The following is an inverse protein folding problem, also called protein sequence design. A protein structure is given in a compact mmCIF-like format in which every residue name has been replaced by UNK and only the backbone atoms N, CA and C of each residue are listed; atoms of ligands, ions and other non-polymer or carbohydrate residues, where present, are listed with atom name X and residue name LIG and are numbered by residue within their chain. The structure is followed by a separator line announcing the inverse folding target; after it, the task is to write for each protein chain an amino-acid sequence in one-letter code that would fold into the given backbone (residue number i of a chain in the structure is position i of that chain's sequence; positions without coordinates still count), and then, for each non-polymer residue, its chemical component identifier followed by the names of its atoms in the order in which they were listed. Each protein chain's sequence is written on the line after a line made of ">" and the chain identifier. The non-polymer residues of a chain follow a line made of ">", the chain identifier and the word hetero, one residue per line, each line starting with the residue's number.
data_IF_301524423257
#
_entry.id   IF_301524423257
#
_cell.length_a   1.000
_cell.length_b   1.000
_cell.length_c   1.000
_cell.angle_alpha   90.00
_cell.angle_beta   90.00
_cell.angle_gamma   90.00
#
_symmetry.space_group_name_H-M   'P 1'
#
loop_
_entity.id
_entity.type
_entity.pdbx_description
1 polymer ?
#
# COMPACT_ATOMS: atom_id res chain seq x y z
N UNK A 1 -12.94 45.16 -11.84
CA UNK A 1 -12.81 45.01 -10.89
C UNK A 1 -11.87 43.53 -10.37
N UNK A 2 -11.13 43.70 -11.25
CA UNK A 2 -10.17 42.27 -11.01
C UNK A 2 -9.11 41.84 -10.01
N UNK A 3 -9.44 40.60 -9.32
CA UNK A 3 -8.79 39.97 -8.49
C UNK A 3 -7.69 39.45 -9.05
N UNK A 4 -5.73 39.53 -9.29
CA UNK A 4 -5.49 38.98 -9.72
C UNK A 4 -4.83 38.05 -9.06
N UNK A 5 -4.58 36.59 -9.40
CA UNK A 5 -4.42 35.34 -8.70
C UNK A 5 -2.98 35.65 -8.64
N UNK A 6 -2.14 35.03 -7.43
CA UNK A 6 -0.63 34.87 -7.59
C UNK A 6 -0.20 33.43 -7.57
N UNK A 7 0.47 33.15 -8.47
CA UNK A 7 1.36 31.85 -8.63
C UNK A 7 2.26 32.13 -7.16
N UNK A 8 2.34 30.50 -6.32
CA UNK A 8 3.37 30.68 -5.56
C UNK A 8 4.24 29.56 -6.45
N UNK A 9 5.31 30.33 -7.09
CA UNK A 9 6.70 29.86 -7.45
C UNK A 9 7.68 29.66 -6.28
N UNK A 10 7.81 28.54 -5.72
CA UNK A 10 8.29 27.64 -5.00
C UNK A 10 10.21 27.92 -5.58
N UNK A 11 10.82 28.46 -5.44
CA UNK A 11 12.09 28.65 -5.52
C UNK A 11 13.00 28.99 -4.35
N UNK A 12 13.59 27.65 -3.85
CA UNK A 12 14.95 28.22 -2.57
C UNK A 12 15.07 26.87 -2.40
N UNK A 13 15.81 26.07 -2.29
CA UNK A 13 16.50 24.61 -1.70
C UNK A 13 16.74 25.30 -0.16
N UNK A 14 15.97 24.65 0.78
CA UNK A 14 16.23 24.54 2.47
C UNK A 14 17.64 24.00 2.30
N UNK A 15 18.70 24.94 2.58
CA UNK A 15 19.60 23.69 2.80
C UNK A 15 19.97 24.23 5.05
N UNK A 16 19.77 22.82 5.51
CA UNK A 16 19.76 22.74 6.64
C UNK A 16 20.99 23.20 7.16
N UNK A 17 21.76 24.06 8.59
CA UNK A 17 22.24 24.35 8.97
C UNK A 17 22.94 23.41 10.05
N UNK A 18 24.21 22.48 9.52
CA UNK A 18 25.05 21.67 10.14
C UNK A 18 25.31 22.70 11.65
N UNK A 19 24.95 22.90 12.29
CA UNK A 19 25.09 23.23 13.89
C UNK A 19 25.87 21.82 14.51
N UNK A 20 27.28 21.48 14.56
CA UNK A 20 27.69 20.05 15.77
C UNK A 20 27.57 21.73 17.00
N UNK A 21 26.52 21.09 17.39
CA UNK A 21 26.39 20.72 18.67
C UNK A 21 26.37 19.56 19.57
N UNK A 22 27.12 19.27 20.52
CA UNK A 22 26.88 18.19 20.70
C UNK A 22 26.46 18.35 21.99
N UNK A 23 24.69 18.18 22.20
CA UNK A 23 23.80 18.06 22.91
C UNK A 23 24.01 17.28 24.37
N UNK A 24 24.54 17.60 25.23
CA UNK A 24 24.38 17.08 26.86
C UNK A 24 22.65 16.33 27.17
N UNK A 25 22.10 15.01 26.60
CA UNK A 25 20.86 15.04 27.56
C UNK A 25 21.05 15.53 28.72
N UNK A 26 19.92 15.98 28.75
CA UNK A 26 19.59 16.48 30.52
C UNK A 26 18.30 15.37 30.47
N UNK A 27 18.41 15.19 31.78
CA UNK A 27 17.19 13.97 32.41
C UNK A 27 15.58 15.01 32.33
N UNK A 28 15.12 14.69 31.79
CA UNK A 28 13.81 15.30 32.28
C UNK A 28 12.68 13.65 31.57
N UNK A 29 12.15 13.07 32.87
CA UNK A 29 11.54 11.92 33.26
C UNK A 29 10.03 11.80 32.69
N UNK A 30 9.49 11.90 31.17
CA UNK A 30 8.31 11.45 31.00
C UNK A 30 8.80 10.48 30.58
N UNK A 31 7.84 9.70 31.46
CA UNK A 31 7.32 8.29 31.67
C UNK A 31 7.06 7.24 29.97
N UNK A 32 7.92 7.74 29.51
CA UNK A 32 7.38 7.15 27.98
C UNK A 32 8.53 6.94 27.16
N UNK A 33 9.94 6.67 27.98
CA UNK A 33 10.75 6.87 27.53
C UNK A 33 11.23 6.03 26.45
N UNK A 34 11.52 5.91 25.00
CA UNK A 34 12.22 4.66 24.16
C UNK A 34 13.69 4.02 24.36
N UNK A 35 13.73 2.87 24.44
CA UNK A 35 14.93 2.61 25.14
C UNK A 35 16.35 3.12 24.21
N UNK A 36 17.25 4.05 24.84
CA UNK A 36 18.37 4.41 23.91
C UNK A 36 19.37 3.49 24.12
N UNK A 37 19.72 2.95 23.16
CA UNK A 37 21.09 2.12 23.09
C UNK A 37 21.42 1.45 21.73
N UNK A 38 22.54 0.82 21.33
CA UNK A 38 22.73 0.02 20.43
C UNK A 38 21.68 -1.15 20.39
N UNK A 39 21.56 -1.72 21.38
CA UNK A 39 20.95 -3.02 21.82
C UNK A 39 19.40 -3.24 21.26
N UNK A 40 18.97 -1.48 21.56
CA UNK A 40 17.58 -1.57 20.98
C UNK A 40 17.36 -0.74 19.86
N UNK A 41 18.08 -0.76 18.95
CA UNK A 41 17.97 -0.78 17.26
C UNK A 41 17.48 -2.05 16.79
N UNK A 42 16.15 -1.36 16.00
CA UNK A 42 15.99 -2.38 14.83
C UNK A 42 17.21 -2.97 14.31
N UNK A 43 17.52 -4.37 14.15
CA UNK A 43 18.35 -4.82 13.31
C UNK A 43 18.16 -4.20 11.52
N UNK A 44 18.78 -3.74 10.86
CA UNK A 44 18.58 -3.68 9.73
C UNK A 44 18.00 -4.41 8.43
N UNK A 45 17.48 -4.28 7.76
CA UNK A 45 16.59 -5.42 7.12
C UNK A 45 17.58 -6.17 6.60
N UNK A 46 17.51 -7.54 7.39
CA UNK A 46 18.42 -8.02 6.10
C UNK A 46 17.58 -8.31 4.58
N UNK A 47 18.48 -8.70 3.42
CA UNK A 47 18.26 -8.13 2.28
C UNK A 47 17.19 -9.19 1.92
N UNK A 48 15.99 -8.70 1.69
CA UNK A 48 14.80 -9.53 1.39
C UNK A 48 15.38 -10.43 -0.25
N UNK A 49 15.60 -11.79 -0.45
CA UNK A 49 15.57 -11.70 -1.74
C UNK A 49 14.52 -11.67 -2.34
N UNK A 50 14.43 -11.76 -4.10
CA UNK A 50 13.20 -10.97 -4.57
C UNK A 50 12.52 -12.25 -4.64
N UNK A 51 10.86 -11.80 -5.09
CA UNK A 51 9.77 -12.46 -4.46
C UNK A 51 9.77 -14.08 -5.84
N UNK A 52 9.70 -15.02 -6.04
CA UNK A 52 9.45 -15.58 -7.03
C UNK A 52 8.14 -15.13 -7.30
N UNK A 53 8.77 -14.84 -9.05
CA UNK A 53 7.58 -14.26 -10.03
C UNK A 53 6.55 -15.44 -10.66
N UNK A 54 7.37 -16.13 -11.02
CA UNK A 54 6.56 -17.11 -11.66
C UNK A 54 5.78 -18.03 -10.45
N UNK A 55 6.14 -18.19 -9.19
CA UNK A 55 4.81 -18.75 -8.32
C UNK A 55 4.10 -17.95 -7.86
N UNK A 56 4.50 -16.41 -7.69
CA UNK A 56 3.22 -15.71 -7.68
C UNK A 56 2.01 -15.26 -8.62
N UNK A 57 2.84 -15.39 -9.94
CA UNK A 57 1.62 -15.40 -10.93
C UNK A 57 1.30 -17.28 -10.90
N UNK A 58 1.33 -17.71 -10.76
CA UNK A 58 0.19 -18.93 -10.37
C UNK A 58 0.01 -19.10 -9.30
N UNK A 59 -0.32 -18.45 -8.00
CA UNK A 59 -0.89 -18.47 -7.36
C UNK A 59 -1.96 -17.26 -7.52
N UNK A 60 -1.67 -16.52 -7.93
CA UNK A 60 -2.38 -14.62 -7.98
C UNK A 60 -3.59 -14.89 -9.52
N UNK A 61 -3.25 -16.08 -10.42
CA UNK A 61 -4.00 -16.89 -11.17
C UNK A 61 -5.13 -18.21 -11.09
N UNK A 62 -4.56 -18.70 -9.76
CA UNK A 62 -5.32 -19.69 -9.29
C UNK A 62 -6.16 -19.16 -8.53
N UNK A 63 -6.24 -18.27 -7.22
CA UNK A 63 -7.11 -17.36 -6.43
C UNK A 63 -8.19 -16.37 -7.34
N UNK A 64 -7.51 -16.07 -8.50
CA UNK A 64 -9.05 -15.68 -9.57
C UNK A 64 -9.31 -16.10 -10.31
N UNK A 65 -9.34 -17.77 -10.14
CA UNK A 65 -10.05 -18.70 -10.42
C UNK A 65 -11.07 -19.39 -9.49
N UNK A 66 -10.34 -18.91 -8.43
CA UNK A 66 -11.39 -19.12 -7.17
C UNK A 66 -11.01 -20.79 -6.04
N UNK A 67 -10.15 -20.83 -6.42
CA UNK A 67 -9.11 -21.77 -5.81
C UNK A 67 -8.62 -20.92 -4.24
N UNK A 68 -9.50 -21.21 -3.39
CA UNK A 68 -9.39 -21.32 -1.84
C UNK A 68 -8.07 -21.30 -1.28
N UNK A 69 -7.05 -20.00 -1.00
CA UNK A 69 -6.07 -20.37 -0.09
C UNK A 69 -5.41 -18.76 0.21
N UNK A 70 -4.56 -18.33 0.62
CA UNK A 70 -3.93 -17.59 1.31
C UNK A 70 -3.67 -16.44 0.10
N UNK A 71 -3.73 -16.71 -1.18
CA UNK A 71 -3.46 -15.72 -2.35
C UNK A 71 -4.64 -15.14 -2.17
N UNK A 72 -6.03 -16.19 -2.11
CA UNK A 72 -7.38 -15.79 -2.27
C UNK A 72 -8.28 -14.89 -1.04
N UNK A 73 -7.21 -15.10 -0.07
CA UNK A 73 -7.92 -14.44 1.24
C UNK A 73 -7.48 -13.25 1.26
N UNK A 74 -6.07 -12.63 1.01
CA UNK A 74 -5.30 -11.54 0.71
C UNK A 74 -5.79 -10.89 -0.14
N UNK A 75 -6.41 -11.32 -1.23
CA UNK A 75 -7.05 -10.66 -2.35
C UNK A 75 -8.49 -10.32 -2.39
N UNK A 76 -9.14 -10.91 -1.66
CA UNK A 76 -10.51 -11.18 -1.14
C UNK A 76 -10.70 -9.43 0.32
N UNK A 77 -9.56 -9.98 1.22
CA UNK A 77 -9.25 -9.15 1.77
C UNK A 77 -8.67 -7.72 1.67
N UNK A 78 -8.01 -7.20 1.02
CA UNK A 78 -7.89 -6.07 0.31
C UNK A 78 -8.53 -5.54 -0.77
N UNK A 79 -8.92 -6.66 -1.29
CA UNK A 79 -10.35 -5.74 -2.47
C UNK A 79 -11.40 -5.49 -2.02
N UNK A 80 -12.29 -6.51 -0.65
CA UNK A 80 -13.15 -5.97 0.13
C UNK A 80 -13.04 -4.68 0.87
N UNK A 81 -11.70 -4.56 1.75
CA UNK A 81 -11.47 -3.35 2.28
C UNK A 81 -11.36 -1.63 1.83
N UNK A 82 -10.62 -2.15 0.31
CA UNK A 82 -10.56 -0.63 -1.04
C UNK A 82 -11.41 -0.67 -0.94
N UNK A 83 -12.96 -1.15 -1.41
CA UNK A 83 -13.60 -0.90 -1.46
C UNK A 83 -14.44 0.03 -0.44
N UNK A 84 -14.53 -0.57 0.14
CA UNK A 84 -15.21 -0.11 1.53
C UNK A 84 -14.47 1.09 1.60
N UNK A 85 -12.99 1.42 2.22
CA UNK A 85 -12.58 2.93 2.18
C UNK A 85 -12.61 3.71 1.50
N UNK A 86 -12.56 3.46 0.16
CA UNK A 86 -13.05 4.48 -0.78
C UNK A 86 -14.79 4.68 -0.75
N UNK A 87 -15.26 4.05 0.19
CA UNK A 87 -16.70 4.59 0.00
C UNK A 87 -17.69 4.19 -1.59
N UNK A 88 -17.26 2.97 -2.13
CA UNK A 88 -17.37 2.74 -3.03
C UNK A 88 -19.06 2.00 -3.06
N UNK A 89 -20.06 2.98 -3.79
CA UNK A 89 -21.09 2.08 -4.10
C UNK A 89 -21.81 0.68 -3.72
N UNK A 90 -22.00 0.73 -2.82
CA UNK A 90 -22.82 -0.83 -2.12
C UNK A 90 -21.84 -1.25 -1.65
N UNK A 91 -20.72 -0.91 -1.25
CA UNK A 91 -19.54 -1.29 -0.20
C UNK A 91 -19.66 -0.73 1.14
N UNK A 92 -20.60 0.19 1.51
CA UNK A 92 -20.19 0.60 2.83
C UNK A 92 -20.19 0.21 3.57
N UNK A 93 -20.96 -1.45 4.07
CA UNK A 93 -20.38 -2.24 5.25
C UNK A 93 -19.25 -3.11 4.93
N UNK A 94 -18.52 -3.37 5.68
CA UNK A 94 -17.47 -4.42 5.03
C UNK A 94 -17.64 -5.83 4.83
N UNK A 95 -18.76 -6.37 5.59
CA UNK A 95 -19.03 -7.62 5.03
C UNK A 95 -19.61 -7.39 3.80
N UNK A 96 -20.36 -6.65 3.38
CA UNK A 96 -20.95 -6.95 2.07
C UNK A 96 -20.06 -6.59 0.68
N UNK A 97 -19.08 -5.91 1.44
CA UNK A 97 -17.73 -5.26 0.31
C UNK A 97 -16.84 -6.20 0.20
N UNK A 98 -16.58 -7.33 1.46
CA UNK A 98 -16.13 -8.70 1.32
C UNK A 98 -16.42 -9.49 0.04
N UNK A 99 -18.08 -9.89 0.57
CA UNK A 99 -18.91 -10.43 -0.32
C UNK A 99 -19.05 -10.50 -1.68
N UNK A 100 -19.21 -8.72 -2.04
CA UNK A 100 -18.66 -8.74 -3.49
C UNK A 100 -17.68 -8.49 -4.07
N UNK A 101 -16.61 -8.84 -2.96
CA UNK A 101 -14.97 -9.15 -3.71
C UNK A 101 -15.39 -10.72 -4.02
N UNK A 102 -15.43 -11.29 -2.81
CA UNK A 102 -15.86 -13.52 -3.47
C UNK A 102 -16.40 -13.24 -4.70
N UNK A 103 -17.43 -12.28 -4.60
CA UNK A 103 -18.56 -12.72 -6.08
C UNK A 103 -17.87 -12.27 -7.52
N UNK A 104 -17.10 -11.30 -7.25
CA UNK A 104 -16.47 -10.90 -8.39
C UNK A 104 -14.93 -11.79 -8.90
N UNK A 105 -15.01 -12.78 -7.89
CA UNK A 105 -13.78 -13.88 -8.52
C UNK A 105 -14.56 -15.36 -8.86
N UNK A 106 -15.70 -15.49 -7.89
CA UNK A 106 -16.81 -16.35 -8.26
C UNK A 106 -17.32 -16.57 -9.69
N UNK A 107 -17.71 -15.59 -9.79
CA UNK A 107 -18.16 -14.61 -11.34
C UNK A 107 -17.41 -14.93 -12.62
N UNK A 108 -15.86 -15.38 -11.88
CA UNK A 108 -15.05 -15.14 -13.06
C UNK A 108 -14.66 -13.70 -13.99
N UNK A 109 -15.58 -12.25 -13.73
CA UNK A 109 -15.23 -11.54 -14.00
C UNK A 109 -14.08 -10.54 -13.78
N UNK A 110 -13.26 -11.04 -12.34
CA UNK A 110 -12.14 -10.27 -12.39
C UNK A 110 -10.82 -11.08 -12.72
N UNK A 111 -11.19 -11.78 -12.98
CA UNK A 111 -10.45 -13.02 -14.21
C UNK A 111 -10.14 -12.00 -15.77
N UNK A 112 -11.79 -12.61 -16.08
CA UNK A 112 -11.72 -11.87 -17.44
C UNK A 112 -11.44 -10.08 -17.42
N UNK A 113 -11.46 -9.20 -16.61
CA UNK A 113 -10.41 -8.06 -16.62
C UNK A 113 -9.17 -7.96 -16.48
N UNK A 114 -8.53 -8.96 -15.88
CA UNK A 114 -7.29 -9.11 -16.10
C UNK A 114 -6.79 -9.28 -17.06
N UNK A 115 -7.31 -10.38 -17.76
CA UNK A 115 -6.84 -10.90 -19.05
C UNK A 115 -6.98 -9.74 -20.25
N UNK A 116 -8.14 -9.19 -20.37
CA UNK A 116 -8.85 -8.01 -20.91
C UNK A 116 -7.52 -7.15 -21.04
N UNK A 117 -7.40 -6.46 -19.76
CA UNK A 117 -5.62 -5.49 -19.26
C UNK A 117 -4.76 -5.77 -20.26
N UNK A 118 -4.40 -6.93 -19.96
CA UNK A 118 -3.61 -7.79 -20.54
C UNK A 118 -3.51 -7.56 -22.15
N UNK A 119 -4.62 -7.74 -22.77
CA UNK A 119 -4.68 -7.99 -24.28
C UNK A 119 -4.82 -6.45 -25.00
N UNK A 120 -5.13 -5.67 -24.31
CA UNK A 120 -5.29 -4.31 -24.60
C UNK A 120 -4.09 -3.82 -24.33
N UNK A 121 -3.45 -3.77 -23.43
CA UNK A 121 -1.65 -2.75 -22.82
C UNK A 121 -1.10 -3.30 -23.97
N UNK A 122 -1.00 -4.76 -24.80
CA UNK A 122 -0.15 -4.93 -25.34
C UNK A 122 -0.27 -4.26 -26.43
N UNK A 123 -1.34 -4.10 -27.66
CA UNK A 123 -1.94 -3.18 -28.33
C UNK A 123 -1.69 -1.47 -28.32
N UNK A 124 -1.61 -1.16 -27.04
CA UNK A 124 -0.98 0.09 -26.55
C UNK A 124 0.67 0.22 -26.84
N UNK A 125 0.87 0.47 -27.67
CA UNK A 125 2.53 0.58 -28.09
C UNK A 125 2.75 2.30 -28.13
#
# INVERSE_FOLDING_TARGET
>A
MDSPGKSLKVKTPVQAPINKKLEKEGEEEDGFNTPKGAQFKIPPPVGCPPAPVPKNIQLGMAALRGEKGAAYDRIVLNAGTVDNLLGCDGAEDVDVAMERAKGAIYSGKALKKLLNYIEISRKIK
#
